data_IF_844180464039
#
_entry.id   IF_844180464039
#
_cell.length_a   1.000
_cell.length_b   1.000
_cell.length_c   1.000
_cell.angle_alpha   90.00
_cell.angle_beta   90.00
_cell.angle_gamma   90.00
#
_symmetry.space_group_name_H-M   'P 1'
#
loop_
_entity.id
_entity.type
_entity.pdbx_description
1 polymer ?
#
# COMPACT_ATOMS: atom_id res chain seq x y z
N UNK A 1 24.17 9.29 41.86
CA UNK A 1 23.77 9.28 40.40
C UNK A 1 24.26 7.43 40.97
N UNK A 2 22.88 6.17 40.39
CA UNK A 2 22.91 5.01 40.24
C UNK A 2 24.28 4.54 39.18
N UNK A 3 25.20 3.28 39.84
CA UNK A 3 26.05 2.75 38.82
C UNK A 3 25.29 2.03 37.91
N UNK A 4 25.24 2.33 36.65
CA UNK A 4 24.62 1.84 35.62
C UNK A 4 25.57 0.72 35.41
N UNK A 5 25.17 -0.49 35.15
CA UNK A 5 26.00 -1.34 34.68
C UNK A 5 25.29 -2.37 33.18
N UNK A 6 26.04 -2.20 32.61
CA UNK A 6 26.47 -2.94 31.29
C UNK A 6 25.17 -4.07 31.15
N UNK A 7 25.23 -5.30 32.15
CA UNK A 7 23.47 -5.93 32.68
C UNK A 7 22.58 -5.28 32.50
N UNK A 8 22.58 -4.39 33.30
CA UNK A 8 21.57 -3.08 33.16
C UNK A 8 20.84 -2.64 31.94
N UNK A 9 21.94 -2.36 30.90
CA UNK A 9 21.87 -1.72 29.73
C UNK A 9 21.16 -2.98 28.96
N UNK A 10 21.50 -3.68 28.99
CA UNK A 10 21.00 -5.28 28.27
C UNK A 10 20.10 -5.53 28.20
N UNK A 11 19.56 -5.73 29.63
CA UNK A 11 18.29 -5.99 30.02
C UNK A 11 17.11 -5.15 29.73
N UNK A 12 17.52 -3.57 29.45
CA UNK A 12 16.47 -3.18 29.26
C UNK A 12 16.36 -3.02 27.63
N UNK A 13 17.66 -3.53 26.79
CA UNK A 13 17.64 -3.51 25.35
C UNK A 13 16.74 -4.81 25.28
N UNK A 14 17.10 -6.07 25.72
CA UNK A 14 16.04 -7.52 25.48
C UNK A 14 14.51 -6.66 25.61
N UNK A 15 14.12 -6.09 26.86
CA UNK A 15 12.78 -5.65 27.10
C UNK A 15 12.19 -4.60 26.05
N UNK A 16 13.07 -3.78 25.36
CA UNK A 16 12.53 -2.62 24.83
C UNK A 16 12.89 -2.40 23.59
N UNK A 17 13.96 -3.69 23.13
CA UNK A 17 14.80 -3.42 21.46
C UNK A 17 14.95 -1.87 21.16
N UNK A 18 15.03 -1.19 21.93
CA UNK A 18 16.21 0.17 22.15
C UNK A 18 17.66 0.11 21.60
N UNK A 19 17.86 1.32 20.98
CA UNK A 19 19.44 1.38 20.83
C UNK A 19 20.95 0.90 22.15
N UNK A 20 21.20 0.13 22.40
CA UNK A 20 22.35 0.34 23.06
C UNK A 20 22.62 1.66 24.50
N UNK A 21 23.03 2.17 23.22
CA UNK A 21 23.41 3.55 23.63
C UNK A 21 21.73 5.00 24.41
N UNK A 22 20.84 4.86 23.39
CA UNK A 22 19.46 5.41 24.15
C UNK A 22 19.16 4.38 25.45
N UNK A 23 19.03 2.89 25.32
CA UNK A 23 19.11 2.46 26.88
C UNK A 23 19.96 2.84 28.04
N UNK A 24 21.38 3.23 27.84
CA UNK A 24 21.97 3.79 28.58
C UNK A 24 21.87 5.09 28.87
N UNK A 25 21.27 5.63 28.47
CA UNK A 25 21.16 7.26 28.58
C UNK A 25 19.53 7.59 29.31
N UNK A 26 18.60 6.55 28.82
CA UNK A 26 17.32 6.58 29.88
C UNK A 26 17.86 5.94 31.04
N UNK A 27 18.75 5.15 31.53
CA UNK A 27 18.97 4.33 32.34
C UNK A 27 19.54 5.61 33.48
N UNK A 28 20.85 6.39 33.13
CA UNK A 28 21.27 7.58 33.62
C UNK A 28 20.29 8.73 33.96
N UNK A 29 18.80 8.91 33.30
CA UNK A 29 18.27 9.49 32.82
C UNK A 29 17.62 9.58 34.27
N UNK A 30 16.89 8.07 34.94
CA UNK A 30 16.30 7.70 35.79
C UNK A 30 16.52 6.66 36.88
N UNK A 31 18.15 7.32 37.31
CA UNK A 31 18.43 7.03 38.39
C UNK A 31 18.95 5.02 38.24
N UNK A 32 18.84 4.25 37.49
CA UNK A 32 18.78 3.34 37.22
C UNK A 32 17.83 2.54 37.55
N UNK A 33 16.08 3.65 37.29
CA UNK A 33 15.17 2.81 37.58
C UNK A 33 14.63 2.30 35.87
N UNK A 34 14.30 0.66 35.88
CA UNK A 34 14.12 0.13 35.06
C UNK A 34 13.02 0.57 33.93
N UNK A 35 11.54 0.94 34.78
CA UNK A 35 10.15 0.80 34.36
C UNK A 35 10.40 2.23 34.05
N UNK A 36 10.81 3.49 34.91
CA UNK A 36 11.09 4.53 34.33
C UNK A 36 11.72 4.98 33.11
N UNK A 37 13.13 4.22 32.92
CA UNK A 37 13.92 4.25 31.96
C UNK A 37 12.68 3.36 30.58
N UNK A 38 12.45 2.66 30.68
CA UNK A 38 11.24 1.84 29.66
C UNK A 38 9.90 3.44 29.29
N UNK A 39 9.66 3.73 29.94
CA UNK A 39 8.65 5.12 29.80
C UNK A 39 9.50 6.34 29.27
N UNK A 40 10.61 6.58 29.59
CA UNK A 40 11.41 7.63 28.86
C UNK A 40 11.83 6.96 28.03
N UNK A 41 12.67 6.11 27.32
CA UNK A 41 12.79 5.32 25.93
C UNK A 41 11.22 5.67 24.76
N UNK A 42 10.68 5.06 25.67
CA UNK A 42 9.05 5.61 25.07
C UNK A 42 8.69 6.98 24.17
N UNK A 43 8.69 7.71 25.51
CA UNK A 43 8.58 9.56 25.22
C UNK A 43 9.54 9.81 24.32
N UNK A 44 10.78 9.55 24.35
CA UNK A 44 11.96 9.76 23.33
C UNK A 44 12.15 9.33 22.25
N UNK A 45 11.41 8.15 21.80
CA UNK A 45 11.38 7.32 20.53
C UNK A 45 9.88 8.08 20.23
N UNK A 46 8.83 8.44 20.43
CA UNK A 46 7.58 8.94 19.75
C UNK A 46 8.39 10.88 19.54
N UNK A 47 8.98 11.35 20.31
CA UNK A 47 9.55 12.32 20.23
C UNK A 47 10.40 12.38 18.70
N UNK A 48 10.65 11.41 18.69
CA UNK A 48 12.15 11.40 17.90
C UNK A 48 11.06 10.63 16.07
N UNK A 49 10.22 10.25 16.06
CA UNK A 49 8.92 9.69 14.80
C UNK A 49 8.63 10.64 14.75
N UNK A 50 8.23 11.95 15.70
CA UNK A 50 7.24 13.01 14.81
C UNK A 50 8.13 13.65 14.61
N UNK A 51 9.45 13.74 14.82
CA UNK A 51 10.53 14.44 14.35
C UNK A 51 10.63 14.69 12.66
N UNK A 52 10.67 13.18 12.47
CA UNK A 52 10.95 12.69 10.98
C UNK A 52 9.19 12.55 9.82
N UNK A 53 8.11 13.54 10.70
CA UNK A 53 6.88 13.28 9.91
C UNK A 53 6.79 13.84 8.78
N UNK A 54 7.99 14.82 8.55
CA UNK A 54 8.09 15.60 7.08
C UNK A 54 8.92 14.25 5.68
N UNK A 55 9.69 13.37 6.56
CA UNK A 55 10.30 12.48 5.53
C UNK A 55 9.58 11.92 4.88
N UNK A 56 9.93 11.61 3.44
CA UNK A 56 9.28 10.83 2.33
C UNK A 56 9.26 9.11 3.31
N UNK A 57 8.36 8.85 2.73
CA UNK A 57 7.91 7.25 3.02
C UNK A 57 7.20 6.86 1.95
N UNK A 58 8.47 5.86 0.65
CA UNK A 58 7.71 5.62 -0.24
C UNK A 58 8.12 3.90 -0.74
N UNK A 59 8.90 3.21 0.63
CA UNK A 59 8.49 1.85 0.67
C UNK A 59 7.78 1.32 1.46
N UNK A 60 7.64 0.48 1.68
CA UNK A 60 6.97 -0.43 3.28
C UNK A 60 5.98 -1.47 2.30
N UNK A 61 5.10 -1.63 2.93
CA UNK A 61 3.78 -3.22 2.05
C UNK A 61 2.70 -2.86 2.61
N UNK A 62 1.96 -3.15 1.49
CA UNK A 62 0.88 -3.58 1.97
C UNK A 62 0.04 -4.72 2.09
N UNK A 63 -0.91 -5.05 3.21
CA UNK A 63 -1.42 -6.33 3.42
C UNK A 63 -2.97 -6.42 3.53
N UNK A 64 -3.53 -6.89 4.03
CA UNK A 64 -4.91 -6.93 3.87
C UNK A 64 -5.21 -8.12 5.47
N UNK A 65 -6.26 -7.73 5.88
CA UNK A 65 -7.11 -8.63 7.23
C UNK A 65 -8.33 -8.90 7.05
N UNK A 66 -8.31 -9.94 7.12
CA UNK A 66 -10.14 -10.69 6.50
C UNK A 66 -10.77 -11.67 7.87
N UNK A 67 -12.11 -10.69 8.45
CA UNK A 67 -12.56 -11.54 9.42
C UNK A 67 -14.54 -11.44 8.62
N UNK A 68 -14.76 -12.59 8.98
CA UNK A 68 -15.94 -12.66 8.61
C UNK A 68 -16.66 -12.16 7.30
N UNK A 69 -18.22 -11.54 7.25
CA UNK A 69 -17.84 -10.67 5.88
C UNK A 69 -17.02 -9.05 5.67
N UNK A 70 -16.00 -9.09 6.68
CA UNK A 70 -15.28 -7.34 6.52
C UNK A 70 -13.77 -8.11 6.06
N UNK A 71 -13.55 -7.22 4.95
CA UNK A 71 -11.80 -7.19 4.69
C UNK A 71 -11.49 -5.81 4.72
N UNK A 72 -10.18 -5.34 5.18
CA UNK A 72 -9.52 -4.43 5.31
C UNK A 72 -7.72 -4.62 4.45
N UNK A 73 -7.87 -3.87 3.61
CA UNK A 73 -6.91 -3.68 2.56
C UNK A 73 -6.36 -2.13 2.95
N UNK A 74 -4.55 -2.19 3.47
CA UNK A 74 -4.02 -0.95 3.51
C UNK A 74 -2.58 -1.07 3.58
N UNK A 75 -1.90 -0.01 3.68
CA UNK A 75 -0.52 -0.10 3.43
C UNK A 75 0.15 1.02 4.51
N UNK A 76 0.74 0.22 4.76
CA UNK A 76 1.70 0.75 5.51
C UNK A 76 3.42 1.17 5.11
N UNK A 77 3.45 2.24 5.20
CA UNK A 77 4.97 2.58 4.48
C UNK A 77 6.01 2.67 5.59
N UNK A 78 7.68 2.87 5.20
CA UNK A 78 8.56 3.36 5.90
C UNK A 78 9.75 3.70 4.90
N UNK A 79 10.85 4.50 5.14
CA UNK A 79 11.39 5.07 3.96
C UNK A 79 12.36 4.42 3.63
N UNK A 80 12.82 3.18 3.70
CA UNK A 80 13.47 2.01 3.07
C UNK A 80 12.92 0.87 3.32
N UNK A 81 12.91 -0.40 1.92
CA UNK A 81 12.87 -0.88 1.62
C UNK A 81 14.10 -2.43 2.53
N UNK A 82 14.62 -1.85 3.55
CA UNK A 82 15.19 -3.01 4.31
C UNK A 82 14.34 -2.62 5.91
N UNK A 83 13.46 -1.59 6.02
CA UNK A 83 12.34 -2.09 7.29
C UNK A 83 11.58 -2.26 6.62
N UNK A 84 11.30 -2.43 5.55
CA UNK A 84 9.88 -3.42 4.83
C UNK A 84 10.19 -5.00 5.33
N UNK A 85 11.53 -5.75 5.13
CA UNK A 85 11.94 -6.42 5.28
C UNK A 85 12.21 -6.83 6.74
N UNK A 86 11.97 -5.96 7.58
CA UNK A 86 12.66 -6.19 9.26
C UNK A 86 11.31 -7.11 9.79
N UNK A 87 11.28 -8.05 10.52
CA UNK A 87 10.46 -8.87 11.73
C UNK A 87 9.31 -7.80 11.97
N UNK A 88 10.47 -6.76 13.09
CA UNK A 88 9.70 -6.05 13.87
C UNK A 88 8.57 -4.60 13.08
N UNK A 89 8.78 -5.02 11.83
CA UNK A 89 7.80 -4.24 10.46
C UNK A 89 6.60 -4.79 10.62
N UNK A 90 7.19 -6.14 10.01
CA UNK A 90 6.12 -7.43 9.52
C UNK A 90 5.05 -7.50 10.81
N UNK A 91 5.69 -7.79 11.69
CA UNK A 91 4.90 -8.16 12.90
C UNK A 91 3.99 -6.61 13.66
N UNK A 92 4.30 -5.55 13.29
CA UNK A 92 3.86 -4.28 13.28
C UNK A 92 2.33 -4.30 12.17
N UNK A 93 2.79 -4.63 10.81
CA UNK A 93 2.07 -4.64 9.65
C UNK A 93 1.03 -5.69 9.93
N UNK A 94 0.73 -6.47 10.69
CA UNK A 94 0.01 -8.06 10.61
C UNK A 94 -0.92 -7.00 12.35
N UNK A 95 -0.20 -6.74 13.34
CA UNK A 95 -1.04 -6.18 14.57
C UNK A 95 -2.18 -5.02 13.40
N UNK A 96 -1.40 -4.18 12.89
CA UNK A 96 -2.10 -3.17 12.79
C UNK A 96 -3.34 -3.73 11.58
N UNK A 97 -3.36 -4.85 10.80
CA UNK A 97 -4.16 -5.26 9.94
C UNK A 97 -5.13 -6.08 10.94
N UNK A 98 -4.69 -6.52 11.75
CA UNK A 98 -5.71 -6.99 13.67
C UNK A 98 -6.29 -6.15 14.10
N UNK A 99 -6.03 -5.20 14.53
CA UNK A 99 -6.54 -3.75 14.78
C UNK A 99 -7.76 -3.33 14.08
N UNK A 100 -7.56 -2.71 13.21
CA UNK A 100 -8.62 -2.53 12.18
C UNK A 100 -9.46 -3.14 11.82
N UNK A 101 -9.37 -5.07 11.48
CA UNK A 101 -10.42 -5.33 11.25
C UNK A 101 -11.57 -6.20 12.39
N UNK A 102 -10.62 -5.44 13.52
CA UNK A 102 -11.79 -6.22 14.96
C UNK A 102 -12.49 -4.08 15.12
N UNK A 103 -12.07 -3.37 14.39
CA UNK A 103 -12.72 -2.07 14.88
C UNK A 103 -14.04 -1.79 13.64
N UNK A 104 -14.81 -0.61 13.48
CA UNK A 104 -15.67 -0.14 12.87
C UNK A 104 -14.83 0.88 12.20
N UNK A 105 -13.33 1.29 12.07
CA UNK A 105 -12.94 2.15 11.40
C UNK A 105 -13.20 1.28 9.55
N UNK A 106 -13.43 3.06 8.97
CA UNK A 106 -14.13 2.72 7.78
C UNK A 106 -12.92 3.67 7.07
N UNK A 107 -12.30 4.25 7.40
CA UNK A 107 -11.40 5.27 6.95
C UNK A 107 -9.74 4.83 7.37
N UNK A 108 -8.75 6.07 6.52
CA UNK A 108 -7.39 5.70 7.67
C UNK A 108 -7.22 6.57 9.05
N UNK A 109 -7.79 7.79 9.03
CA UNK A 109 -7.88 8.52 9.84
C UNK A 109 -8.79 7.91 11.13
N UNK A 110 -9.80 7.25 10.70
CA UNK A 110 -10.54 6.35 11.56
C UNK A 110 -9.91 5.25 12.14
N UNK A 111 -9.20 4.64 11.43
CA UNK A 111 -8.43 3.88 11.88
C UNK A 111 -7.08 3.91 12.67
N UNK A 112 -6.58 4.96 12.72
CA UNK A 112 -5.07 5.96 13.46
C UNK A 112 -5.93 6.03 14.68
N UNK A 113 -7.34 6.21 14.98
CA UNK A 113 -7.95 6.71 16.77
C UNK A 113 -8.63 5.65 16.81
N UNK A 114 -8.34 3.97 16.34
CA UNK A 114 -8.51 3.12 16.53
C UNK A 114 -7.73 2.52 18.65
N UNK A 115 -8.86 2.22 19.38
CA UNK A 115 -7.93 2.38 20.50
C UNK A 115 -7.73 0.78 20.36
N UNK A 116 -6.23 0.19 20.90
CA UNK A 116 -5.99 -0.95 21.56
C UNK A 116 -4.67 -1.45 22.02
N UNK A 117 -4.84 -1.99 23.38
CA UNK A 117 -3.93 -1.99 24.28
C UNK A 117 -3.75 -0.67 24.92
N UNK A 118 -4.61 0.36 25.02
CA UNK A 118 -4.55 1.28 26.16
C UNK A 118 -4.26 2.70 25.24
N UNK A 119 -3.87 2.42 23.90
CA UNK A 119 -3.51 3.36 23.23
C UNK A 119 -4.15 3.79 21.98
N UNK A 120 -4.19 4.89 21.23
CA UNK A 120 -4.53 4.67 19.80
C UNK A 120 -3.42 4.11 18.73
N UNK A 121 -3.83 3.84 17.72
CA UNK A 121 -3.08 3.22 16.58
C UNK A 121 -2.25 4.05 16.32
N UNK A 122 -2.10 5.34 16.06
CA UNK A 122 -1.24 5.93 15.98
C UNK A 122 -0.30 6.59 16.45
N UNK A 123 -0.27 6.43 17.87
CA UNK A 123 0.43 6.30 19.19
C UNK A 123 1.35 4.51 18.96
N UNK A 124 0.53 3.40 18.81
CA UNK A 124 1.59 1.97 18.25
C UNK A 124 2.16 2.35 17.18
N UNK A 125 2.22 3.07 16.43
CA UNK A 125 2.97 3.08 14.75
C UNK A 125 3.90 4.66 15.41
N UNK A 126 3.93 5.41 16.14
CA UNK A 126 5.07 6.08 16.43
C UNK A 126 6.08 5.70 17.22
N UNK A 127 5.31 4.86 18.11
CA UNK A 127 6.42 4.19 19.05
C UNK A 127 6.82 2.98 17.81
N UNK A 128 6.49 2.01 17.27
CA UNK A 128 7.13 0.94 16.12
C UNK A 128 8.56 2.05 16.00
N UNK A 129 7.96 3.45 14.92
CA UNK A 129 8.84 3.61 14.11
C UNK A 129 10.24 4.42 15.33
N UNK A 130 9.73 4.45 16.31
CA UNK A 130 10.98 5.32 17.46
C UNK A 130 11.86 4.31 17.74
N UNK A 131 11.49 2.66 17.69
CA UNK A 131 11.96 1.82 17.83
C UNK A 131 12.97 1.32 16.82
N UNK A 132 12.62 1.47 15.73
CA UNK A 132 13.11 1.18 14.29
C UNK A 132 14.08 1.74 13.62
N UNK A 133 13.34 2.98 14.31
CA UNK A 133 14.30 4.75 13.94
C UNK A 133 14.23 5.14 12.63
N UNK A 134 12.74 4.83 11.60
CA UNK A 134 12.64 4.99 10.58
C UNK A 134 10.87 5.82 10.43
N UNK A 135 10.75 6.68 9.78
CA UNK A 135 9.32 7.02 9.63
C UNK A 135 8.48 6.05 8.99
N UNK A 136 7.55 5.35 10.17
CA UNK A 136 6.72 4.43 9.51
C UNK A 136 4.97 5.26 9.56
N UNK A 137 4.19 4.91 8.55
CA UNK A 137 3.02 5.63 8.42
C UNK A 137 2.01 4.82 8.55
N UNK A 138 0.68 4.51 8.93
CA UNK A 138 0.04 3.90 8.10
C UNK A 138 -1.14 5.23 6.65
N UNK A 139 -0.92 4.32 5.41
CA UNK A 139 -1.05 5.62 4.01
C UNK A 139 -2.92 5.73 3.92
N UNK A 140 -3.12 4.33 3.93
CA UNK A 140 -4.15 4.11 3.17
C UNK A 140 -4.92 2.92 3.69
N UNK A 141 -6.13 3.01 3.90
CA UNK A 141 -6.98 2.20 4.67
C UNK A 141 -8.46 1.99 4.01
N UNK A 142 -8.29 0.70 3.31
CA UNK A 142 -9.70 0.57 2.51
C UNK A 142 -10.82 -0.67 3.08
N UNK A 143 -11.67 -0.49 3.47
CA UNK A 143 -12.60 -1.43 3.89
C UNK A 143 -13.64 -1.97 2.59
N UNK A 144 -13.59 -3.31 2.29
CA UNK A 144 -14.78 -3.91 1.37
C UNK A 144 -15.80 -5.19 2.58
N UNK A 145 -16.95 -5.29 2.21
CA UNK A 145 -17.67 -5.48 2.70
C UNK A 145 -18.17 -6.82 2.02
N UNK A 146 -18.58 -8.09 2.45
CA UNK A 146 -19.55 -9.21 1.66
C UNK A 146 -20.56 -9.08 1.95
N UNK A 147 -21.45 -9.62 1.26
CA UNK A 147 -23.00 -10.70 1.95
C UNK A 147 -22.56 -12.42 2.28
N UNK A 148 -23.18 -13.20 2.77
CA UNK A 148 -22.84 -14.29 3.28
C UNK A 148 -23.24 -15.09 1.74
N UNK A 149 -23.54 -14.64 0.84
CA UNK A 149 -23.88 -15.29 -0.78
C UNK A 149 -22.32 -14.81 -1.20
N UNK A 150 -21.54 -14.15 -0.87
CA UNK A 150 -20.39 -13.67 -1.47
C UNK A 150 -19.16 -14.40 -0.79
N UNK A 151 -17.96 -14.30 -1.76
CA UNK A 151 -16.79 -15.02 -1.99
C UNK A 151 -15.56 -13.68 -1.50
N UNK A 152 -14.68 -13.72 -0.95
CA UNK A 152 -13.46 -12.49 -0.97
C UNK A 152 -12.47 -13.67 -1.39
N UNK A 153 -11.99 -13.37 -2.72
CA UNK A 153 -10.70 -13.45 -2.89
C UNK A 153 -9.26 -12.83 -3.03
N UNK A 154 -8.17 -13.35 -2.21
CA UNK A 154 -7.11 -12.43 -1.37
C UNK A 154 -5.67 -12.81 -2.03
N UNK A 155 -4.83 -11.95 -2.71
CA UNK A 155 -3.50 -12.55 -2.94
C UNK A 155 -2.63 -11.28 -2.52
N UNK A 156 -1.79 -11.61 -2.28
CA UNK A 156 -0.63 -11.11 -2.03
C UNK A 156 0.66 -11.47 -2.63
N UNK A 157 1.12 -10.45 -3.51
CA UNK A 157 2.22 -10.69 -4.71
C UNK A 157 3.65 -9.92 -3.68
N UNK A 158 4.89 -10.95 -4.25
CA UNK A 158 6.32 -10.10 -3.80
C UNK A 158 5.96 -9.91 -2.21
N UNK A 159 5.62 -10.60 -1.37
CA UNK A 159 6.12 -10.52 -0.18
C UNK A 159 4.43 -9.05 0.79
N UNK A 160 4.16 -8.62 0.09
CA UNK A 160 3.00 -7.33 0.26
C UNK A 160 3.31 -6.30 -0.74
N UNK A 161 4.25 -6.17 -1.76
CA UNK A 161 4.30 -5.15 -2.52
C UNK A 161 3.17 -4.73 -3.04
N UNK A 162 2.52 -6.10 -3.68
CA UNK A 162 1.25 -5.26 -4.40
C UNK A 162 0.01 -6.77 -3.28
N UNK A 163 -1.22 -6.11 -3.01
CA UNK A 163 -2.46 -6.74 -2.48
C UNK A 163 -3.89 -6.56 -3.31
N UNK A 164 -4.05 -7.92 -2.99
CA UNK A 164 -5.59 -7.20 -4.00
C UNK A 164 -6.40 -8.05 -2.90
N UNK A 165 -7.85 -7.31 -3.13
CA UNK A 165 -8.83 -8.42 -2.51
C UNK A 165 -9.91 -8.30 -3.39
N UNK A 166 -10.50 -9.18 -3.90
CA UNK A 166 -11.67 -9.01 -4.52
C UNK A 166 -13.53 -9.42 -3.78
N UNK A 167 -13.81 -9.12 -4.57
CA UNK A 167 -15.62 -9.37 -3.65
C UNK A 167 -16.08 -10.51 -4.97
N UNK A 168 -16.36 -11.48 -5.04
CA UNK A 168 -17.72 -12.05 -6.21
C UNK A 168 -18.50 -12.84 -5.48
N UNK A 169 -19.47 -12.97 -6.33
CA UNK A 169 -20.76 -13.27 -5.80
C UNK A 169 -20.72 -14.92 -6.25
N UNK A 170 -21.49 -15.77 -5.39
CA UNK A 170 -20.74 -17.36 -5.02
C UNK A 170 -20.05 -17.57 -3.86
N UNK A 171 -19.54 -18.87 -4.20
CA UNK A 171 -18.53 -19.46 -2.96
C UNK A 171 -17.45 -20.20 -3.64
N UNK A 172 -17.16 -20.13 -4.65
CA UNK A 172 -15.83 -20.93 -5.12
C UNK A 172 -14.59 -19.60 -4.67
N UNK A 173 -13.80 -19.96 -4.06
CA UNK A 173 -13.11 -19.24 -3.10
C UNK A 173 -11.45 -19.43 -4.04
N UNK A 174 -11.96 -20.54 -4.91
CA UNK A 174 -10.72 -20.98 -6.15
C UNK A 174 -10.60 -19.80 -7.04
N UNK A 175 -11.95 -19.85 -7.75
CA UNK A 175 -12.39 -18.63 -8.81
C UNK A 175 -11.56 -17.16 -8.30
N UNK A 176 -12.15 -16.92 -7.11
CA UNK A 176 -11.84 -15.37 -6.28
C UNK A 176 -10.50 -15.28 -6.19
N UNK A 177 -9.63 -16.56 -5.81
CA UNK A 177 -8.44 -15.89 -5.51
C UNK A 177 -7.56 -16.00 -6.87
N UNK A 178 -7.90 -16.57 -7.77
CA UNK A 178 -7.82 -16.95 -9.15
C UNK A 178 -7.59 -15.18 -9.67
N UNK A 179 -9.24 -14.74 -9.57
CA UNK A 179 -9.02 -13.13 -9.91
C UNK A 179 -8.37 -12.07 -9.46
N UNK A 180 -8.27 -12.24 -7.91
CA UNK A 180 -7.11 -11.39 -7.17
C UNK A 180 -5.83 -11.58 -7.82
N UNK A 181 -5.23 -13.04 -8.08
CA UNK A 181 -3.90 -13.14 -9.20
C UNK A 181 -4.22 -12.24 -9.90
N UNK A 182 -4.98 -12.49 -10.90
CA UNK A 182 -5.05 -12.00 -11.89
C UNK A 182 -5.37 -10.15 -11.79
N UNK A 183 -6.22 -9.81 -11.76
CA UNK A 183 -5.83 -8.33 -10.63
C UNK A 183 -4.62 -8.03 -10.03
N UNK A 184 -3.88 -8.54 -9.87
CA UNK A 184 -2.56 -7.93 -8.88
C UNK A 184 -1.08 -8.09 -10.24
N UNK A 185 -1.49 -9.07 -11.33
CA UNK A 185 -0.78 -9.19 -12.31
C UNK A 185 -1.12 -8.02 -13.31
N UNK A 186 -2.26 -8.14 -13.99
CA UNK A 186 -2.64 -6.94 -15.30
C UNK A 186 -2.87 -5.59 -14.69
N UNK A 187 -3.10 -5.41 -13.63
CA UNK A 187 -3.70 -4.11 -12.74
C UNK A 187 -4.84 -2.95 -13.69
N UNK A 188 -5.44 -3.84 -13.74
CA UNK A 188 -7.17 -3.31 -14.33
C UNK A 188 -7.27 -2.18 -13.33
N UNK A 189 -8.40 -1.29 -13.70
CA UNK A 189 -8.88 -0.23 -13.10
C UNK A 189 -9.79 -0.32 -12.71
N UNK A 190 -10.70 -1.17 -13.52
CA UNK A 190 -12.59 -0.98 -13.09
C UNK A 190 -12.44 -2.55 -13.43
N UNK A 191 -13.89 -2.73 -13.25
CA UNK A 191 -14.80 -4.50 -12.98
C UNK A 191 -14.91 -4.25 -14.58
N UNK A 192 -15.61 -3.89 -14.91
CA UNK A 192 -16.39 -3.67 -16.20
C UNK A 192 -16.12 -2.08 -17.03
N UNK A 193 -16.63 -2.21 -18.72
CA UNK A 193 -16.86 -0.53 -18.91
C UNK A 193 -17.92 0.51 -18.47
N UNK A 194 -18.90 -0.39 -17.81
CA UNK A 194 -19.95 0.24 -17.33
C UNK A 194 -19.61 1.59 -15.76
N UNK A 195 -18.66 0.61 -15.30
CA UNK A 195 -17.94 1.58 -14.29
C UNK A 195 -16.90 2.71 -14.25
N UNK A 196 -16.30 2.70 -15.45
CA UNK A 196 -15.56 3.98 -16.53
C UNK A 196 -16.47 5.18 -16.25
N UNK A 197 -15.74 6.17 -14.94
CA UNK A 197 -16.62 7.59 -15.41
C UNK A 197 -16.30 8.03 -16.85
N UNK A 198 -18.18 8.81 -17.12
CA UNK A 198 -18.14 9.34 -18.24
C UNK A 198 -16.91 10.72 -19.13
N UNK A 199 -16.49 11.25 -17.92
CA UNK A 199 -15.44 11.98 -17.91
C UNK A 199 -14.18 11.91 -18.50
N UNK A 200 -13.57 10.31 -17.92
CA UNK A 200 -12.78 9.71 -18.69
C UNK A 200 -12.79 9.15 -19.79
N UNK A 201 -14.00 8.63 -20.20
CA UNK A 201 -13.99 7.93 -21.50
C UNK A 201 -13.95 9.21 -22.00
N UNK A 202 -14.50 10.11 -22.13
CA UNK A 202 -14.55 11.65 -22.63
C UNK A 202 -12.99 12.16 -23.14
N UNK A 203 -12.41 12.29 -21.71
CA UNK A 203 -11.03 12.35 -22.17
C UNK A 203 -9.75 11.79 -22.75
N UNK A 204 -10.27 10.13 -22.81
CA UNK A 204 -9.55 9.28 -23.21
C UNK A 204 -9.48 9.48 -24.86
N UNK A 205 -10.83 9.46 -25.43
CA UNK A 205 -11.53 9.73 -26.66
C UNK A 205 -10.51 11.18 -27.28
N UNK A 206 -10.65 12.28 -26.56
CA UNK A 206 -10.11 13.32 -27.14
C UNK A 206 -8.45 12.97 -27.28
N UNK A 207 -7.90 12.05 -25.93
CA UNK A 207 -6.15 12.11 -26.09
C UNK A 207 -5.72 11.20 -27.80
N UNK A 208 -7.06 10.35 -27.64
CA UNK A 208 -6.84 9.51 -28.69
C UNK A 208 -6.86 10.38 -30.12
N UNK A 209 -8.34 11.14 -30.09
CA UNK A 209 -8.45 11.54 -31.27
C UNK A 209 -6.50 12.79 -31.77
N UNK A 210 -6.75 13.51 -30.98
CA UNK A 210 -5.35 14.30 -30.85
C UNK A 210 -3.95 13.74 -31.63
N UNK A 211 -3.97 12.66 -30.99
CA UNK A 211 -3.02 11.35 -31.21
C UNK A 211 -3.15 10.46 -32.88
N UNK A 212 -4.34 10.28 -32.87
CA UNK A 212 -4.99 10.02 -34.57
C UNK A 212 -4.26 11.27 -35.55
N UNK A 213 -4.69 12.35 -35.46
CA UNK A 213 -4.60 13.09 -36.20
C UNK A 213 -2.99 13.53 -36.25
N UNK A 214 -2.44 13.67 -35.13
CA UNK A 214 -1.02 13.84 -35.36
C UNK A 214 -0.13 12.66 -35.84
N UNK A 215 -0.37 11.72 -36.03
CA UNK A 215 -0.26 10.58 -36.81
C UNK A 215 -0.32 10.92 -38.46
N UNK A 216 -2.02 11.02 -38.23
CA UNK A 216 -2.30 10.92 -40.01
C UNK A 216 -1.42 12.09 -40.48
N UNK A 217 -1.00 13.28 -39.92
CA UNK A 217 -0.63 14.15 -40.85
C UNK A 217 1.01 14.12 -40.94
N UNK A 218 1.56 13.12 -40.82
CA UNK A 218 2.38 12.27 -40.96
C UNK A 218 2.79 11.06 -41.92
N UNK A 219 1.45 11.01 -42.10
CA UNK A 219 1.78 9.41 -42.91
C UNK A 219 1.44 9.75 -44.73
N UNK A 220 2.15 9.10 -44.92
CA UNK A 220 2.66 8.83 -46.42
C UNK A 220 0.87 8.70 -47.43
N UNK A 221 0.30 8.63 -46.41
CA UNK A 221 -1.53 8.65 -47.56
C UNK A 221 -2.46 9.27 -46.24
N UNK A 222 -2.76 10.99 -45.76
CA UNK A 222 -3.05 11.02 -45.07
C UNK A 222 -4.79 10.80 -45.27
N UNK A 223 -5.55 10.50 -44.29
CA UNK A 223 -7.22 9.93 -44.37
C UNK A 223 -7.97 11.15 -44.12
N UNK A 224 -9.13 12.03 -44.85
CA UNK A 224 -10.07 12.86 -44.20
C UNK A 224 -10.39 13.09 -42.23
N UNK A 225 -10.24 13.87 -42.00
CA UNK A 225 -10.26 14.00 -40.48
C UNK A 225 -11.47 13.38 -39.71
N UNK A 226 -12.32 13.25 -40.48
CA UNK A 226 -13.68 12.70 -40.44
C UNK A 226 -13.77 11.16 -40.18
N UNK A 227 -13.18 10.66 -40.79
CA UNK A 227 -12.72 9.65 -41.40
C UNK A 227 -12.02 8.66 -39.83
N UNK A 228 -11.09 9.81 -39.40
CA UNK A 228 -9.99 9.71 -38.19
C UNK A 228 -11.37 9.25 -36.99
N UNK A 229 -12.19 10.54 -36.89
CA UNK A 229 -13.38 10.88 -35.28
C UNK A 229 -14.08 9.31 -35.70
N UNK A 230 -14.77 9.65 -37.07
CA UNK A 230 -15.84 8.51 -36.99
C UNK A 230 -15.40 6.87 -37.20
N UNK A 231 -14.35 6.44 -37.56
CA UNK A 231 -14.06 5.31 -37.48
C UNK A 231 -12.57 4.53 -36.67
N UNK A 232 -12.08 5.33 -36.88
CA UNK A 232 -10.43 4.96 -36.35
C UNK A 232 -10.73 5.13 -34.75
N UNK A 233 -10.88 6.62 -34.27
CA UNK A 233 -10.94 6.82 -32.84
C UNK A 233 -12.09 5.76 -31.68
N UNK A 234 -13.04 5.74 -32.75
CA UNK A 234 -14.30 4.45 -31.19
C UNK A 234 -13.36 2.75 -31.50
N UNK A 235 -12.75 2.42 -32.47
CA UNK A 235 -11.85 1.44 -32.29
C UNK A 235 -10.76 1.53 -31.53
N UNK A 236 -10.13 2.81 -31.57
CA UNK A 236 -8.47 2.82 -30.38
C UNK A 236 -9.10 2.67 -29.19
N UNK A 237 -10.72 3.58 -28.77
CA UNK A 237 -10.97 3.97 -27.58
C UNK A 237 -11.82 2.60 -27.02
N UNK A 238 -12.59 1.94 -27.89
CA UNK A 238 -13.40 0.12 -27.27
C UNK A 238 -11.50 -0.59 -27.10
N UNK A 239 -10.69 -0.03 -27.54
CA UNK A 239 -9.20 -1.01 -27.71
C UNK A 239 -8.45 -0.77 -26.26
N UNK A 240 -8.67 0.60 -25.75
CA UNK A 240 -7.79 1.00 -24.71
C UNK A 240 -8.68 1.02 -23.10
N UNK A 241 -9.89 0.90 -23.76
CA UNK A 241 -10.99 0.67 -22.65
C UNK A 241 -11.07 -0.71 -21.74
N UNK A 242 -10.58 -1.76 -22.51
CA UNK A 242 -11.07 -2.84 -22.96
C UNK A 242 -9.90 -3.28 -21.91
N UNK A 243 -8.31 -2.88 -22.32
CA UNK A 243 -7.00 -2.92 -21.33
C UNK A 243 -7.34 -2.58 -20.13
N UNK A 244 -8.27 -1.82 -19.81
CA UNK A 244 -8.42 -1.56 -17.96
C UNK A 244 -8.92 -1.79 -17.55
N UNK A 245 -10.12 -2.60 -18.43
CA UNK A 245 -11.77 -3.67 -17.71
C UNK A 245 -11.23 -4.93 -17.45
N UNK A 246 -11.24 -5.19 -16.23
CA UNK A 246 -11.06 -6.79 -15.62
C UNK A 246 -11.51 -7.79 -16.43
N UNK A 247 -13.18 -7.63 -16.67
CA UNK A 247 -13.92 -8.78 -17.30
C UNK A 247 -13.23 -8.58 -18.90
N UNK A 248 -12.71 -7.86 -19.29
CA UNK A 248 -12.70 -7.95 -20.96
C UNK A 248 -10.91 -8.11 -21.23
N UNK A 249 -9.80 -8.30 -20.07
CA UNK A 249 -9.44 -8.35 -19.96
C UNK A 249 -9.00 -10.14 -20.30
N UNK A 250 -7.79 -10.79 -20.92
CA UNK A 250 -7.51 -12.16 -21.60
C UNK A 250 -7.08 -12.52 -19.98
N UNK A 251 -7.39 -13.72 -19.65
CA UNK A 251 -7.30 -14.41 -17.91
C UNK A 251 -5.66 -14.54 -18.27
N UNK A 252 -4.98 -14.78 -16.91
CA UNK A 252 -3.41 -14.60 -17.08
C UNK A 252 -3.52 -16.44 -16.77
N UNK A 253 -4.07 -17.17 -16.73
CA UNK A 253 -3.72 -18.65 -16.20
C UNK A 253 -3.83 -18.86 -17.55
N UNK A 254 -5.23 -18.71 -18.49
CA UNK A 254 -5.42 -19.23 -19.73
C UNK A 254 -5.70 -18.37 -20.76
N UNK A 255 -4.64 -17.15 -21.79
CA UNK A 255 -5.13 -16.29 -22.41
C UNK A 255 -6.42 -16.86 -23.23
N UNK A 256 -6.84 -18.13 -23.65
CA UNK A 256 -7.55 -18.08 -25.21
C UNK A 256 -8.89 -17.68 -24.30
N UNK A 257 -9.10 -17.25 -22.91
CA UNK A 257 -10.51 -16.60 -22.70
C UNK A 257 -10.65 -15.19 -21.90
N UNK A 258 -11.47 -14.66 -21.93
CA UNK A 258 -11.56 -13.82 -20.94
C UNK A 258 -11.62 -14.26 -19.50
N UNK A 259 -11.66 -13.32 -18.34
CA UNK A 259 -11.86 -13.17 -16.89
C UNK A 259 -13.33 -13.30 -16.82
N UNK A 260 -14.40 -12.87 -17.69
CA UNK A 260 -15.85 -12.80 -17.67
C UNK A 260 -16.03 -13.95 -17.84
N UNK A 261 -15.55 -14.75 -18.94
CA UNK A 261 -15.81 -15.81 -19.37
C UNK A 261 -15.19 -17.41 -18.34
N UNK A 262 -14.06 -16.90 -17.81
CA UNK A 262 -13.50 -18.19 -16.73
C UNK A 262 -14.58 -18.05 -15.54
N UNK A 263 -15.01 -16.72 -15.01
CA UNK A 263 -15.59 -16.43 -13.90
C UNK A 263 -17.61 -16.72 -13.75
N UNK A 264 -17.94 -16.41 -15.42
CA UNK A 264 -19.11 -16.95 -15.54
C UNK A 264 -19.32 -18.69 -15.63
N UNK A 265 -17.99 -19.06 -16.14
CA UNK A 265 -17.92 -20.88 -16.22
C UNK A 265 -18.28 -21.45 -15.15
N UNK A 266 -17.43 -20.66 -13.99
CA UNK A 266 -17.48 -21.04 -12.46
C UNK A 266 -19.27 -20.77 -11.98
N UNK A 267 -20.25 -20.23 -12.43
CA UNK A 267 -21.28 -19.23 -11.95
C UNK A 267 -21.37 -18.61 -10.89
N UNK A 268 -20.07 -17.59 -10.71
CA UNK A 268 -19.77 -16.45 -10.58
C UNK A 268 -19.95 -15.56 -10.77
N UNK A 269 -19.28 -13.96 -10.31
CA UNK A 269 -19.61 -12.66 -10.89
C UNK A 269 -18.73 -12.26 -10.00
N UNK A 270 -17.60 -11.34 -10.52
CA UNK A 270 -17.29 -9.88 -10.06
C UNK A 270 -17.56 -9.05 -9.33
N UNK A 271 -17.78 -8.32 -8.14
CA UNK A 271 -18.60 -7.62 -7.65
C UNK A 271 -17.57 -6.12 -7.64
N UNK A 272 -16.64 -6.62 -7.10
CA UNK A 272 -15.92 -5.21 -7.05
C UNK A 272 -14.12 -5.60 -6.30
N UNK A 273 -13.16 -5.14 -6.44
CA UNK A 273 -12.22 -5.31 -6.14
C UNK A 273 -11.06 -4.10 -5.26
N UNK A 274 -9.88 -4.40 -4.81
CA UNK A 274 -8.94 -3.42 -4.12
C UNK A 274 -7.71 -3.94 -4.74
N UNK A 275 -6.83 -3.28 -5.41
CA UNK A 275 -5.45 -3.18 -5.60
C UNK A 275 -4.90 -2.16 -5.34
N UNK A 276 -3.91 -2.57 -4.30
CA UNK A 276 -2.89 -1.63 -3.32
C UNK A 276 -0.97 -1.62 -3.93
N UNK A 277 -0.57 -1.22 -4.51
CA UNK A 277 0.95 -1.01 -4.79
C UNK A 277 1.68 -0.06 -3.89
N UNK A 278 2.66 -0.64 -3.35
CA UNK A 278 3.68 0.04 -2.15
C UNK A 278 3.86 1.32 -3.20
N UNK A 279 3.49 2.36 -1.94
CA UNK A 279 3.97 3.50 -3.21
C UNK A 279 3.75 4.30 -4.27
N UNK A 280 2.27 3.36 -4.80
CA UNK A 280 1.69 4.01 -5.99
C UNK A 280 1.40 5.57 -5.51
N UNK A 281 2.11 6.89 -6.19
CA UNK A 281 1.11 8.11 -6.48
C UNK A 281 1.89 8.80 -5.61
N UNK A 282 3.25 7.86 -4.68
CA UNK A 282 4.38 9.11 -4.52
C UNK A 282 5.49 9.11 -5.08
N UNK A 283 5.72 10.75 -5.45
CA UNK A 283 6.57 11.08 -5.75
C UNK A 283 7.92 10.70 -5.47
N UNK A 284 8.78 9.80 -5.53
CA UNK A 284 10.11 9.66 -5.15
C UNK A 284 10.81 10.80 -5.13
N UNK A 285 11.85 11.74 -4.49
CA UNK A 285 12.97 12.74 -4.93
C UNK A 285 13.60 11.82 -5.38
N UNK A 286 14.60 11.81 -6.77
CA UNK A 286 15.91 11.25 -6.94
C UNK A 286 17.01 12.08 -6.46
N UNK A 287 17.44 11.18 -5.32
CA UNK A 287 17.99 11.99 -4.52
C UNK A 287 18.94 11.62 -5.42
N UNK A 288 20.42 12.54 -6.09
CA UNK A 288 21.05 12.70 -6.65
C UNK A 288 22.51 12.23 -5.61
N UNK A 289 22.95 11.23 -5.15
CA UNK A 289 23.63 10.01 -4.11
C UNK A 289 25.08 11.29 -4.27
N UNK A 290 25.34 12.00 -5.65
CA UNK A 290 26.88 12.61 -5.76
C UNK A 290 26.81 14.10 -4.99
N UNK A 291 25.46 14.28 -4.96
CA UNK A 291 25.40 15.89 -4.61
C UNK A 291 24.97 15.74 -3.02
N UNK A 292 24.68 14.76 -2.44
CA UNK A 292 24.16 14.00 -1.16
C UNK A 292 25.72 13.91 -0.50
N UNK A 293 26.68 13.11 -0.95
CA UNK A 293 27.60 13.45 -0.79
C UNK A 293 28.79 14.44 -0.58
N UNK A 294 28.47 15.36 -1.35
CA UNK A 294 29.50 16.06 -1.75
C UNK A 294 28.82 17.56 -0.50
N UNK A 295 27.74 17.43 -0.73
CA UNK A 295 27.03 18.56 0.81
C UNK A 295 27.68 17.66 2.16
N UNK A 296 27.50 16.25 2.64
CA UNK A 296 27.95 15.83 3.64
C UNK A 296 29.30 16.24 3.93
N UNK A 297 30.44 16.37 3.04
CA UNK A 297 31.66 16.11 2.45
C UNK A 297 32.31 17.63 3.23
N UNK A 298 31.24 18.31 2.73
CA UNK A 298 31.34 19.94 2.80
C UNK A 298 31.33 20.21 4.14
N UNK A 299 30.05 19.97 5.19
CA UNK A 299 29.43 19.89 6.45
C UNK A 299 30.67 19.41 7.28
N UNK A 300 31.24 18.49 7.25
CA UNK A 300 32.41 17.85 7.86
C UNK A 300 33.67 18.98 7.80
N UNK A 301 34.12 19.17 6.70
CA UNK A 301 34.73 20.40 6.65
C UNK A 301 34.97 21.64 7.00
N UNK A 302 34.01 21.77 7.41
CA UNK A 302 33.61 23.38 8.36
C UNK A 302 33.83 23.11 9.95
#
# INVERSE_FOLDING_TARGET
MANITAQMVKDLREKTSAGMLDCKKALTATDGDMEAAVTWLREKGIAKAVKKEGAIAAEGLCSFAIKGNKAVVFELNSQTDFVAQNAKFVDLLNKVGEIIVNSDATCTECALKVEAEGKDLNTIILEASGVIGEKISLRRVTVLEKTDAQVFGAYKHAGGRIVVVAVLDGNDETVAKDVAMHVAAMGPRYVSKDDIPAEEVAKEREIILATALNENATSAKPKPEQIIADKIVPGRLEKSLKEICLLSQAFVKNPDQTVEAYVAGAKSKVVTFIRLAVGEGIEKQEVDFAAEVAAQSAAFNK
#
